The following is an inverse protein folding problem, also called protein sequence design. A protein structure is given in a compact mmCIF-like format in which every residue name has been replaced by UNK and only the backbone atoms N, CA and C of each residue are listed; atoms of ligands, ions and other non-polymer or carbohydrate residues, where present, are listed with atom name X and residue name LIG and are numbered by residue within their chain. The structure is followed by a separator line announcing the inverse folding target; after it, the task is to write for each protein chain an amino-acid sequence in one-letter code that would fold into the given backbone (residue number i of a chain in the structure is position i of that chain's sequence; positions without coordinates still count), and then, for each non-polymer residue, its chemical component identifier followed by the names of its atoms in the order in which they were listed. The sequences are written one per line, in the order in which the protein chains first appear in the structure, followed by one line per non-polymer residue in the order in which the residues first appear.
data_IF_033827717454
#
_entry.id   IF_033827717454
#
_cell.length_a   1.000
_cell.length_b   1.000
_cell.length_c   1.000
_cell.angle_alpha   90.00
_cell.angle_beta   90.00
_cell.angle_gamma   90.00
#
_symmetry.space_group_name_H-M   'P 1'
#
loop_
_entity.id
_entity.type
_entity.pdbx_description
1 polymer ?
#
# COMPACT_ATOMS: atom_id res chain seq x y z
N UNK A 1 32.92 14.60 -2.70
CA UNK A 1 32.54 13.27 -3.19
C UNK A 1 32.05 12.72 -2.00
N UNK A 2 32.07 12.64 -0.90
CA UNK A 2 31.05 11.52 -0.13
C UNK A 2 29.66 12.74 0.48
N UNK A 3 29.47 13.45 0.13
CA UNK A 3 28.65 14.60 0.56
C UNK A 3 27.50 14.32 -0.80
N UNK A 4 28.04 14.54 -2.36
CA UNK A 4 27.29 14.43 -3.23
C UNK A 4 26.84 12.59 -3.02
N UNK A 5 27.27 11.64 -2.95
CA UNK A 5 27.06 10.13 -2.58
C UNK A 5 25.81 10.45 -1.65
N UNK A 6 25.91 10.68 -0.46
CA UNK A 6 24.64 11.02 0.28
C UNK A 6 23.40 11.74 -0.55
N UNK A 7 23.77 12.34 -0.88
CA UNK A 7 22.45 13.42 -1.56
C UNK A 7 22.14 12.40 -2.55
N UNK A 8 22.76 11.94 -3.03
CA UNK A 8 22.59 11.10 -4.09
C UNK A 8 21.61 9.50 -3.94
N UNK A 9 21.27 9.18 -2.56
CA UNK A 9 20.76 8.14 -2.31
C UNK A 9 19.89 8.86 -1.01
N UNK A 10 20.04 9.52 -0.52
CA UNK A 10 19.31 9.97 1.02
C UNK A 10 18.25 10.89 0.15
N UNK A 11 17.94 11.86 -1.45
CA UNK A 11 17.00 12.72 -1.60
C UNK A 11 16.24 11.81 -1.78
N UNK A 12 16.14 10.50 -3.12
CA UNK A 12 15.03 10.01 -3.55
C UNK A 12 14.77 9.07 -2.55
N UNK A 13 15.52 8.31 -1.68
CA UNK A 13 14.68 7.60 -0.48
C UNK A 13 13.72 8.36 0.39
N UNK A 14 14.07 9.43 0.87
CA UNK A 14 13.10 10.24 1.37
C UNK A 14 11.66 11.04 0.36
N UNK A 15 11.76 11.25 -0.96
CA UNK A 15 10.80 11.46 -1.25
C UNK A 15 10.07 9.88 -1.64
N UNK A 16 10.77 8.81 -1.71
CA UNK A 16 9.98 7.37 -1.54
C UNK A 16 9.00 7.24 -0.82
N UNK A 17 9.33 7.69 0.79
CA UNK A 17 8.60 7.51 2.01
C UNK A 17 8.10 8.72 1.96
N UNK A 18 8.14 9.71 1.44
CA UNK A 18 7.09 10.88 1.36
C UNK A 18 6.10 10.92 0.49
N UNK A 19 6.23 10.20 -0.42
CA UNK A 19 5.01 9.88 -1.40
C UNK A 19 4.43 8.35 -1.07
N UNK A 20 5.16 7.92 -0.67
CA UNK A 20 4.30 6.12 0.07
C UNK A 20 3.46 7.56 1.26
N UNK A 21 4.04 7.90 1.98
CA UNK A 21 2.77 8.71 3.30
C UNK A 21 2.00 9.44 2.73
N UNK A 22 2.25 10.06 1.98
CA UNK A 22 0.65 10.95 0.97
C UNK A 22 0.06 10.47 0.52
N UNK A 23 0.57 9.16 -0.13
CA UNK A 23 -0.32 8.27 -0.69
C UNK A 23 -1.59 7.80 0.88
N UNK A 24 -0.92 7.00 1.42
CA UNK A 24 -1.17 6.40 2.42
C UNK A 24 -2.80 7.67 2.78
N UNK A 25 -2.28 8.42 2.90
CA UNK A 25 -3.44 9.77 3.91
C UNK A 25 -3.87 10.01 3.26
N UNK A 26 -3.84 9.67 1.54
CA UNK A 26 -4.90 10.51 0.63
C UNK A 26 -6.42 9.49 0.55
N UNK A 27 -5.74 7.90 0.58
CA UNK A 27 -6.39 6.93 1.24
C UNK A 27 -7.06 6.79 2.46
N UNK A 28 -6.65 6.85 3.20
CA UNK A 28 -7.12 7.29 4.90
C UNK A 28 -7.93 8.33 4.55
N UNK A 29 -8.26 9.20 4.03
CA UNK A 29 -9.17 10.43 4.12
C UNK A 29 -10.38 10.20 2.82
N UNK A 30 -10.01 9.22 2.04
CA UNK A 30 -10.88 8.86 0.95
C UNK A 30 -11.71 7.55 1.86
N UNK A 31 -11.20 7.15 2.74
CA UNK A 31 -11.59 5.74 3.13
C UNK A 31 -12.87 6.58 4.39
N UNK A 32 -12.22 7.40 4.83
CA UNK A 32 -13.03 8.71 5.77
C UNK A 32 -14.25 8.88 5.18
N UNK A 33 -14.29 9.58 3.97
CA UNK A 33 -15.07 10.38 3.60
C UNK A 33 -16.20 8.93 2.65
N UNK A 34 -16.06 7.80 2.14
CA UNK A 34 -16.67 6.75 1.56
C UNK A 34 -17.26 6.17 2.66
N UNK A 35 -16.92 5.41 4.37
CA UNK A 35 -17.08 4.54 4.50
C UNK A 35 -17.20 5.00 6.05
N UNK A 36 -17.21 6.41 6.17
CA UNK A 36 -16.92 7.06 7.40
C UNK A 36 -16.16 6.29 8.55
N UNK A 37 -14.66 5.42 7.82
CA UNK A 37 -14.07 4.80 9.10
C UNK A 37 -13.07 6.50 9.44
N UNK A 38 -12.99 6.50 10.64
CA UNK A 38 -11.83 7.17 11.26
C UNK A 38 -10.74 6.66 11.61
N UNK A 39 -9.55 7.12 11.18
CA UNK A 39 -8.56 6.46 11.63
C UNK A 39 -8.15 5.37 11.05
N UNK A 40 -8.06 4.91 9.52
CA UNK A 40 -8.02 4.09 8.92
C UNK A 40 -5.97 4.31 8.77
N UNK A 41 -5.55 3.49 9.32
CA UNK A 41 -3.81 3.16 9.43
C UNK A 41 -3.77 2.58 7.94
N UNK A 42 -2.04 2.63 7.98
CA UNK A 42 -1.25 2.23 6.88
C UNK A 42 -1.76 0.38 7.10
N UNK A 43 -1.29 -0.28 7.63
CA UNK A 43 -1.33 -1.06 8.20
C UNK A 43 -2.82 -2.02 7.80
N UNK A 44 -4.06 -1.05 8.57
CA UNK A 44 -5.35 -1.75 8.09
C UNK A 44 -5.94 -1.46 6.41
N UNK A 45 -5.00 -0.49 6.09
CA UNK A 45 -5.06 -0.02 4.35
C UNK A 45 -4.65 -1.41 3.62
N UNK A 46 -3.75 -1.77 4.19
CA UNK A 46 -2.87 -3.14 3.45
C UNK A 46 -3.21 -4.66 3.75
N UNK A 47 -4.15 -4.42 5.44
CA UNK A 47 -4.50 -5.84 5.67
C UNK A 47 -6.02 -5.77 5.50
N UNK A 48 -6.59 -5.81 4.06
CA UNK A 48 -7.96 -6.22 4.08
C UNK A 48 -8.67 -6.70 4.40
N UNK A 49 -8.57 -7.41 5.96
CA UNK A 49 -9.58 -8.21 6.45
C UNK A 49 -10.02 -7.15 7.71
N UNK A 50 -8.90 -6.42 8.77
CA UNK A 50 -9.67 -5.49 9.70
C UNK A 50 -10.52 -4.39 9.08
N UNK A 51 -9.77 -3.79 7.72
CA UNK A 51 -10.66 -2.78 7.15
C UNK A 51 -11.62 -3.32 6.51
N UNK A 52 -12.11 -4.16 5.60
CA UNK A 52 -13.37 -4.72 5.25
C UNK A 52 -14.48 -4.75 6.95
N UNK A 53 -13.77 -5.62 7.85
CA UNK A 53 -14.79 -5.48 9.23
C UNK A 53 -15.15 -4.03 9.86
N UNK A 54 -14.25 -3.11 9.13
CA UNK A 54 -14.52 -1.70 9.73
C UNK A 54 -15.87 -1.42 8.78
N UNK A 55 -15.48 -1.31 7.88
CA UNK A 55 -16.41 -0.97 6.58
C UNK A 55 -18.34 -1.27 7.03
N UNK A 56 -18.30 -2.10 7.10
CA UNK A 56 -19.82 -2.33 7.90
C UNK A 56 -20.15 -2.40 9.11
N UNK A 57 -18.79 -1.95 10.22
CA UNK A 57 -19.47 -2.09 11.29
C UNK A 57 -20.67 -1.26 11.94
N UNK A 58 -20.68 -0.09 11.06
CA UNK A 58 -21.66 1.08 11.33
C UNK A 58 -23.56 0.02 11.20
N UNK A 59 -23.37 0.15 10.16
CA UNK A 59 -24.40 -1.05 9.36
C UNK A 59 -25.03 -2.30 10.33
N UNK A 60 -23.75 -3.08 10.78
CA UNK A 60 -23.71 -3.99 11.67
C UNK A 60 -24.68 -3.60 12.94
N UNK A 61 -24.05 -2.83 13.65
CA UNK A 61 -25.08 -1.81 14.94
C UNK A 61 -26.14 -1.22 14.55
N UNK A 62 -26.08 -0.49 13.56
CA UNK A 62 -27.71 -0.20 13.01
C UNK A 62 -28.24 -1.41 12.78
N UNK A 63 -28.26 -2.69 12.38
CA UNK A 63 -29.06 -3.97 12.04
C UNK A 63 -29.36 -4.35 13.78
N UNK A 64 -28.00 -4.57 15.09
CA UNK A 64 -28.22 -4.86 16.38
C UNK A 64 -29.41 -3.92 16.96
N UNK A 65 -29.30 -2.81 16.98
CA UNK A 65 -30.14 -1.50 17.33
C UNK A 65 -31.61 -2.10 16.83
N UNK A 66 -31.71 -2.07 15.53
CA UNK A 66 -33.28 -2.38 15.01
C UNK A 66 -33.87 -3.87 15.88
N UNK A 67 -33.09 -5.08 15.61
CA UNK A 67 -33.31 -6.24 16.15
C UNK A 67 -33.77 -5.91 18.32
N UNK A 68 -32.65 -5.30 18.39
CA UNK A 68 -33.08 -4.86 19.71
C UNK A 68 -34.78 -4.11 20.01
N UNK A 69 -34.40 -3.35 19.40
CA UNK A 69 -36.01 -2.25 19.52
C UNK A 69 -37.11 -2.18 18.81
N UNK A 70 -37.36 -3.18 17.79
CA UNK A 70 -38.21 -3.39 16.56
C UNK A 70 -37.47 -5.08 16.21
N UNK A 71 -37.70 -6.04 16.48
CA UNK A 71 -37.20 -7.09 15.75
C UNK A 71 -38.10 -7.24 14.50
N UNK A 72 -39.34 -7.48 14.50
CA UNK A 72 -40.50 -7.50 13.34
C UNK A 72 -40.10 -6.28 12.47
N UNK A 73 -39.22 -5.37 12.18
CA UNK A 73 -38.81 -4.78 11.02
C UNK A 73 -37.59 -5.74 10.34
N UNK A 74 -37.38 -6.64 10.98
CA UNK A 74 -36.09 -7.67 10.19
C UNK A 74 -37.29 -8.72 8.80
N UNK A 75 -38.32 -8.08 9.13
CA UNK A 75 -39.42 -8.91 7.89
C UNK A 75 -40.00 -7.95 6.93
N UNK A 76 -39.72 -6.76 6.86
CA UNK A 76 -39.82 -5.91 6.33
C UNK A 76 -38.95 -5.90 5.10
N UNK A 77 -39.18 -6.31 3.79
CA UNK A 77 -38.41 -6.62 2.51
C UNK A 77 -37.40 -4.90 1.89
N UNK A 78 -38.38 -3.64 2.65
CA UNK A 78 -38.14 -2.33 1.71
C UNK A 78 -37.06 -1.77 2.92
N UNK A 79 -37.47 -2.24 3.85
CA UNK A 79 -36.23 -1.64 5.10
C UNK A 79 -34.78 -2.77 4.76
N UNK A 80 -35.23 -3.71 4.76
CA UNK A 80 -33.92 -5.27 4.41
C UNK A 80 -33.29 -4.12 3.14
N UNK A 81 -34.15 -3.69 2.11
CA UNK A 81 -33.18 -3.53 0.90
C UNK A 81 -32.89 -2.28 0.47
N UNK A 82 -33.48 -1.29 1.45
CA UNK A 82 -32.48 -0.15 2.00
C UNK A 82 -31.17 -0.31 2.75
N UNK A 83 -30.76 -1.07 3.91
CA UNK A 83 -29.84 -1.22 4.27
C UNK A 83 -29.10 -2.57 3.39
N UNK A 84 -29.73 -2.78 2.33
CA UNK A 84 -28.68 -3.48 1.09
C UNK A 84 -27.95 -2.75 0.50
N UNK A 85 -29.04 -2.04 -0.04
CA UNK A 85 -27.76 -0.87 -1.05
C UNK A 85 -26.97 -0.31 -0.44
N UNK A 86 -26.67 0.20 1.03
CA UNK A 86 -25.76 0.68 1.88
C UNK A 86 -24.65 -0.16 2.11
N UNK A 87 -25.00 -1.45 2.15
CA UNK A 87 -23.72 -2.66 2.22
C UNK A 87 -23.00 -2.80 0.66
N UNK A 88 -23.95 -2.98 -0.50
CA UNK A 88 -23.71 -2.85 -1.81
C UNK A 88 -22.32 -1.96 -2.22
N UNK A 89 -22.22 -0.86 -1.89
CA UNK A 89 -21.35 0.13 -1.93
C UNK A 89 -19.94 -0.44 -0.90
N UNK A 90 -20.36 -1.29 -0.04
CA UNK A 90 -19.11 -1.49 0.59
C UNK A 90 -18.96 -3.22 0.55
N UNK A 91 -19.11 -3.46 -0.67
CA UNK A 91 -18.82 -5.26 -1.34
C UNK A 91 -19.49 -6.06 -0.76
N UNK A 92 -20.31 -5.77 -0.06
CA UNK A 92 -20.94 -6.71 1.08
C UNK A 92 -22.36 -6.80 1.16
N UNK A 93 -23.20 -7.52 1.60
CA UNK A 93 -24.70 -8.11 1.18
C UNK A 93 -25.51 -8.41 2.34
N UNK A 94 -26.95 -8.00 2.90
CA UNK A 94 -27.51 -8.69 3.90
C UNK A 94 -28.52 -10.04 3.34
N UNK A 95 -27.86 -11.22 4.58
CA UNK A 95 -29.22 -12.07 4.61
C UNK A 95 -29.90 -12.41 5.83
N UNK A 96 -30.88 -12.71 5.42
CA UNK A 96 -31.79 -12.50 6.66
C UNK A 96 -32.74 -14.45 6.61
N UNK A 97 -32.52 -14.79 7.90
CA UNK A 97 -32.56 -16.18 7.99
C UNK A 97 -33.91 -16.58 8.83
N UNK A 98 -35.32 -17.05 8.75
CA UNK A 98 -36.02 -17.26 9.54
C UNK A 98 -36.51 -18.43 10.06
N UNK A 99 -35.89 -19.56 11.00
CA UNK A 99 -36.09 -20.35 11.32
C UNK A 99 -34.98 -21.18 10.26
N UNK A 100 -35.23 -21.82 9.16
CA UNK A 100 -34.22 -23.12 8.10
C UNK A 100 -34.47 -22.25 6.83
N UNK A 101 -35.12 -21.05 6.89
CA UNK A 101 -35.64 -20.76 5.43
C UNK A 101 -35.14 -19.12 5.04
N UNK A 102 -34.49 -19.10 3.99
CA UNK A 102 -33.97 -17.66 3.76
C UNK A 102 -34.68 -16.74 3.67
N UNK A 103 -35.54 -16.09 4.18
CA UNK A 103 -36.49 -14.63 3.91
C UNK A 103 -36.19 -13.71 2.76
N UNK A 104 -34.46 -13.19 3.27
CA UNK A 104 -33.74 -12.38 2.39
C UNK A 104 -32.52 -12.80 2.05
N UNK A 105 -32.42 -12.62 1.03
CA UNK A 105 -30.92 -12.33 0.10
C UNK A 105 -31.00 -11.21 -0.72
N UNK A 106 -29.73 -10.65 -0.24
CA UNK A 106 -29.54 -9.00 -0.95
C UNK A 106 -28.40 -9.25 -1.87
N UNK A 107 -27.65 -10.28 -1.81
CA UNK A 107 -26.47 -10.85 -2.73
C UNK A 107 -27.10 -11.47 -4.14
N UNK A 108 -25.84 -11.65 -4.89
CA UNK A 108 -26.26 -12.74 -6.29
C UNK A 108 -26.64 -14.70 -5.48
N UNK A 109 -27.07 -14.88 -6.05
CA UNK A 109 -27.39 -16.76 -5.97
C UNK A 109 -26.45 -17.47 -5.64
N UNK A 110 -25.47 -17.59 -4.64
CA UNK A 110 -24.55 -17.76 -4.96
C UNK A 110 -24.82 -19.22 -3.71
N UNK A 111 -25.58 -20.04 -3.96
CA UNK A 111 -26.31 -21.60 -3.28
C UNK A 111 -25.35 -21.83 -2.11
N UNK A 112 -23.70 -22.15 -2.77
CA UNK A 112 -22.98 -22.36 -1.91
C UNK A 112 -22.52 -21.67 -0.27
N UNK A 113 -22.45 -20.04 -1.06
CA UNK A 113 -22.62 -19.42 0.46
C UNK A 113 -23.50 -19.22 1.34
N UNK A 114 -24.55 -19.94 0.58
CA UNK A 114 -25.97 -19.67 1.54
C UNK A 114 -26.14 -20.68 2.42
N UNK A 115 -25.29 -21.98 1.98
CA UNK A 115 -25.54 -23.19 2.76
C UNK A 115 -24.52 -23.64 3.59
N UNK A 116 -23.26 -22.65 3.21
CA UNK A 116 -22.16 -22.82 4.36
C UNK A 116 -22.30 -21.59 5.48
N UNK A 117 -23.80 -20.41 5.59
CA UNK A 117 -24.14 -19.97 6.72
C UNK A 117 -23.77 -20.17 7.79
N UNK A 118 -23.50 -19.86 9.05
CA UNK A 118 -23.35 -20.26 10.18
C UNK A 118 -24.97 -21.01 10.81
N UNK A 119 -24.98 -21.63 11.44
CA UNK A 119 -26.03 -21.83 12.27
C UNK A 119 -26.75 -20.75 13.13
N UNK A 120 -27.92 -20.83 14.07
CA UNK A 120 -27.90 -20.08 14.83
C UNK A 120 -27.79 -20.38 15.91
N UNK A 121 -27.21 -19.30 16.85
CA UNK A 121 -26.43 -19.57 18.28
C UNK A 121 -24.97 -19.96 17.69
N UNK A 122 -23.96 -20.08 16.77
CA UNK A 122 -22.50 -20.36 16.13
C UNK A 122 -21.72 -19.35 16.80
N UNK A 123 -22.05 -17.95 17.29
CA UNK A 123 -21.53 -16.83 17.67
C UNK A 123 -21.80 -16.87 19.53
N UNK A 124 -22.44 -17.59 20.07
CA UNK A 124 -22.41 -17.85 21.62
C UNK A 124 -21.33 -18.17 22.48
N UNK A 125 -20.20 -18.78 21.69
CA UNK A 125 -18.76 -19.21 22.16
C UNK A 125 -18.02 -17.59 22.71
N UNK A 126 -17.58 -17.66 24.35
CA UNK A 126 -17.63 -17.05 25.09
C UNK A 126 -16.16 -15.78 24.71
N UNK A 127 -16.34 -15.38 23.17
CA UNK A 127 -15.17 -14.56 22.85
C UNK A 127 -15.79 -13.65 22.49
N UNK A 128 -16.91 -13.20 22.20
CA UNK A 128 -17.80 -12.19 21.11
C UNK A 128 -17.50 -11.82 20.30
N UNK A 129 -16.91 -12.68 19.42
CA UNK A 129 -16.61 -12.73 17.97
C UNK A 129 -17.71 -13.14 17.02
N UNK A 130 -18.53 -11.59 16.70
CA UNK A 130 -19.65 -11.36 15.81
C UNK A 130 -18.88 -11.59 14.44
N UNK A 131 -17.82 -12.58 13.75
CA UNK A 131 -17.14 -12.50 12.94
C UNK A 131 -17.29 -13.87 12.73
N UNK A 132 -17.11 -14.69 11.43
CA UNK A 132 -16.96 -15.75 10.53
C UNK A 132 -16.20 -15.28 9.47
N UNK A 133 -15.06 -16.12 9.57
CA UNK A 133 -14.22 -15.68 8.18
C UNK A 133 -13.75 -17.14 7.59
N UNK A 134 -14.82 -17.44 6.54
CA UNK A 134 -14.38 -18.87 6.04
C UNK A 134 -12.61 -18.74 4.40
N UNK A 135 -11.75 -19.21 4.69
CA UNK A 135 -10.57 -18.67 4.17
C UNK A 135 -11.07 -19.35 2.87
N UNK A 136 -11.53 -20.60 2.84
CA UNK A 136 -12.02 -20.85 1.17
C UNK A 136 -12.67 -20.57 0.12
N UNK A 137 -13.54 -19.84 0.45
CA UNK A 137 -14.46 -19.19 -0.16
C UNK A 137 -13.93 -17.19 -0.31
N UNK A 138 -12.95 -17.14 0.46
CA UNK A 138 -12.64 -15.67 1.02
C UNK A 138 -13.81 -15.25 1.14
N UNK A 139 -14.62 -14.89 2.10
CA UNK A 139 -15.61 -14.18 3.38
C UNK A 139 -15.45 -13.79 4.04
N UNK A 140 -15.92 -12.62 4.48
CA UNK A 140 -16.49 -12.79 5.97
C UNK A 140 -17.74 -12.55 6.27
N UNK A 141 -17.96 -13.32 7.44
CA UNK A 141 -19.30 -13.01 7.51
C UNK A 141 -19.48 -12.54 9.16
N UNK A 142 -20.52 -11.72 9.09
CA UNK A 142 -21.25 -10.97 10.92
C UNK A 142 -22.77 -11.80 10.62
N UNK A 143 -22.70 -12.01 12.44
CA UNK A 143 -23.92 -12.83 12.55
C UNK A 143 -24.65 -12.07 13.66
N UNK A 144 -25.81 -11.94 13.41
CA UNK A 144 -26.52 -11.21 14.61
C UNK A 144 -27.89 -12.16 15.08
N UNK A 145 -28.10 -13.25 16.07
CA UNK A 145 -28.94 -14.11 16.28
C UNK A 145 -29.95 -12.45 16.99
N UNK A 146 -31.39 -13.26 16.88
CA UNK A 146 -32.39 -12.35 17.02
C UNK A 146 -33.27 -13.57 17.39
N UNK A 147 -34.66 -13.24 18.11
CA UNK A 147 -36.23 -14.10 18.25
C UNK A 147 -37.43 -12.48 18.00
N UNK A 148 -37.84 -13.45 16.62
CA UNK A 148 -39.36 -12.09 16.41
C UNK A 148 -40.47 -12.30 17.78
N UNK A 149 -41.12 -11.17 17.35
CA UNK A 149 -41.90 -11.41 18.32
C UNK A 149 -42.69 -12.84 18.38
N UNK A 150 -43.07 -13.18 17.31
CA UNK A 150 -43.71 -14.74 17.49
C UNK A 150 -42.64 -16.02 18.45
N UNK A 151 -41.83 -15.95 18.45
CA UNK A 151 -40.93 -16.67 19.48
C UNK A 151 -39.56 -17.61 18.18
N UNK A 152 -40.21 -17.69 16.71
CA UNK A 152 -38.83 -17.90 16.03
C UNK A 152 -37.90 -17.24 16.28
N UNK A 153 -36.56 -18.33 15.92
CA UNK A 153 -35.32 -17.70 15.99
C UNK A 153 -34.91 -17.33 14.95
N UNK A 154 -33.92 -16.41 14.48
CA UNK A 154 -33.70 -15.79 13.29
C UNK A 154 -32.40 -15.37 13.16
N UNK A 155 -31.61 -15.09 12.16
CA UNK A 155 -30.35 -14.37 11.99
C UNK A 155 -30.05 -13.61 10.89
N UNK A 156 -29.54 -12.96 11.20
CA UNK A 156 -29.38 -11.52 10.17
C UNK A 156 -27.76 -12.13 9.78
N UNK A 157 -26.93 -11.82 8.67
CA UNK A 157 -25.84 -12.03 8.47
C UNK A 157 -25.47 -10.72 7.36
N UNK A 158 -24.21 -10.12 7.50
CA UNK A 158 -23.74 -9.36 6.74
C UNK A 158 -22.63 -10.62 5.88
N UNK A 159 -22.29 -10.69 4.56
CA UNK A 159 -21.46 -11.30 3.96
C UNK A 159 -20.73 -10.29 2.90
N UNK A 160 -19.22 -10.49 3.52
CA UNK A 160 -18.50 -9.02 2.44
C UNK A 160 -17.54 -10.34 1.75
N UNK A 161 -17.42 -9.91 0.31
CA UNK A 161 -16.99 -10.51 -0.50
C UNK A 161 -15.43 -9.85 -0.39
N UNK A 162 -14.08 -10.85 -0.18
CA UNK A 162 -12.71 -10.24 -0.58
C UNK A 162 -12.16 -10.32 -2.36
N UNK A 163 -13.08 -10.94 -2.50
CA UNK A 163 -12.31 -10.54 -4.48
C UNK A 163 -12.67 -9.71 -4.88
N UNK A 164 -14.09 -8.78 -4.40
CA UNK A 164 -14.04 -7.55 -5.27
C UNK A 164 -13.26 -6.95 -4.58
N UNK A 165 -12.77 -6.63 -3.59
CA UNK A 165 -11.97 -5.51 -2.81
C UNK A 165 -9.99 -6.36 -2.67
N UNK A 166 -10.22 -7.49 -3.11
CA UNK A 166 -8.44 -8.07 -2.79
C UNK A 166 -8.48 -7.28 -4.50
N UNK A 167 -8.62 -7.18 -5.47
CA UNK A 167 -8.45 -6.54 -6.85
C UNK A 167 -8.17 -5.65 -7.07
N UNK A 168 -8.88 -4.79 -5.77
CA UNK A 168 -8.42 -2.87 -5.23
C UNK A 168 -7.18 -3.15 -4.71
N UNK A 169 -6.88 -3.87 -3.83
CA UNK A 169 -5.87 -3.70 -2.76
C UNK A 169 -4.89 -4.64 -3.97
N UNK A 170 -4.52 -5.47 -4.30
CA UNK A 170 -3.90 -5.79 -5.56
C UNK A 170 -3.41 -5.18 -6.53
N UNK A 171 -4.54 -4.01 -7.30
CA UNK A 171 -3.90 -3.06 -8.07
C UNK A 171 -3.08 -1.57 -7.19
N UNK A 172 -3.32 -1.38 -6.06
CA UNK A 172 -2.50 -0.65 -5.38
C UNK A 172 -1.47 -0.95 -4.80
N UNK A 173 -1.43 -2.49 -4.24
CA UNK A 173 0.16 -2.86 -4.11
C UNK A 173 1.21 -2.88 -5.17
N UNK A 174 0.31 -3.24 -6.78
CA UNK A 174 1.28 -3.10 -8.17
C UNK A 174 1.30 -2.10 -8.51
N UNK A 175 0.79 -0.66 -7.91
CA UNK A 175 1.20 0.32 -8.43
C UNK A 175 2.20 1.11 -7.56
N UNK A 176 2.15 0.60 -6.27
CA UNK A 176 3.26 1.02 -5.16
C UNK A 176 4.85 0.20 -5.60
N UNK A 177 4.84 -1.30 -5.69
CA UNK A 177 5.09 -1.51 -6.40
C UNK A 177 6.34 -1.22 -7.98
N UNK A 178 5.42 -0.47 -8.77
CA UNK A 178 5.90 -0.21 -10.16
C UNK A 178 6.61 1.29 -9.73
N UNK A 179 5.82 1.92 -8.72
CA UNK A 179 6.63 3.67 -8.30
C UNK A 179 8.23 3.09 -7.74
N UNK A 180 8.27 1.93 -6.98
CA UNK A 180 9.44 1.92 -5.98
C UNK A 180 10.57 1.52 -7.19
N UNK A 181 10.16 0.55 -8.03
CA UNK A 181 10.71 0.38 -9.19
C UNK A 181 11.75 1.34 -10.01
N UNK A 182 10.76 2.08 -10.35
CA UNK A 182 10.95 3.16 -10.75
C UNK A 182 11.91 4.09 -9.93
N UNK A 183 11.59 4.46 -8.99
CA UNK A 183 11.98 5.22 -8.42
C UNK A 183 13.91 4.81 -7.95
N UNK A 184 13.94 3.44 -7.92
CA UNK A 184 15.10 2.35 -8.15
C UNK A 184 16.34 3.06 -9.35
N UNK A 185 15.29 2.60 -10.32
CA UNK A 185 16.09 3.04 -11.88
C UNK A 185 16.54 4.26 -11.50
N UNK A 186 15.84 5.26 -11.50
CA UNK A 186 16.22 6.74 -11.79
C UNK A 186 17.69 6.98 -10.52
N UNK A 187 16.91 6.54 -9.36
CA UNK A 187 18.43 6.27 -8.70
C UNK A 187 19.91 6.22 -8.98
N UNK A 188 19.71 4.76 -9.48
CA UNK A 188 20.64 3.72 -10.47
C UNK A 188 21.49 4.64 -11.36
N UNK A 189 20.42 5.11 -12.04
CA UNK A 189 21.51 6.19 -13.33
C UNK A 189 21.90 7.25 -13.11
N UNK A 190 21.39 8.26 -12.04
CA UNK A 190 21.79 9.05 -11.81
C UNK A 190 23.27 8.91 -10.78
N UNK A 191 23.01 7.57 -10.18
CA UNK A 191 24.37 7.54 -9.70
C UNK A 191 25.95 6.88 -10.56
N UNK A 192 25.26 6.11 -11.85
CA UNK A 192 26.43 5.74 -12.71
C UNK A 192 26.86 6.93 -13.46
N UNK A 193 25.67 7.93 -13.74
CA UNK A 193 26.10 9.16 -14.48
C UNK A 193 27.06 10.08 -13.48
N UNK A 194 27.05 10.02 -11.96
CA UNK A 194 27.59 10.81 -10.69
C UNK A 194 28.86 9.90 -11.50
N UNK A 195 28.76 8.70 -10.72
CA UNK A 195 30.77 8.49 -11.02
C UNK A 195 31.54 8.10 -12.24
N UNK A 196 30.74 7.80 -13.38
CA UNK A 196 31.51 8.58 -14.63
C UNK A 196 32.04 9.38 -15.12
N UNK A 197 31.36 10.55 -14.51
CA UNK A 197 32.15 12.40 -14.76
C UNK A 197 32.67 12.58 -13.37
N UNK A 198 32.42 12.26 -11.88
CA UNK A 198 33.25 12.54 -10.68
C UNK A 198 34.37 11.54 -10.99
N UNK A 199 34.35 10.28 -11.31
CA UNK A 199 35.86 9.76 -10.92
C UNK A 199 36.62 9.22 -12.14
N UNK A 200 35.49 8.60 -13.14
CA UNK A 200 36.06 7.75 -14.36
C UNK A 200 36.50 9.08 -15.46
N UNK A 201 35.77 10.05 -15.41
CA UNK A 201 36.70 10.76 -16.31
C UNK A 201 37.72 12.04 -15.70
N UNK A 202 38.05 12.29 -14.93
CA UNK A 202 39.35 12.85 -14.31
C UNK A 202 40.15 11.42 -14.03
N UNK A 203 40.20 10.44 -13.65
CA UNK A 203 41.18 9.70 -14.04
C UNK A 203 41.86 9.33 -15.27
N UNK A 204 40.64 8.75 -16.20
CA UNK A 204 41.42 8.46 -17.63
C UNK A 204 41.99 10.14 -18.54
N UNK A 205 41.76 11.36 -17.88
CA UNK A 205 42.58 12.59 -18.05
C UNK A 205 43.98 12.11 -17.45
N UNK A 206 44.19 11.79 -16.09
CA UNK A 206 45.31 11.53 -16.20
C UNK A 206 45.86 10.35 -16.43
N UNK A 207 45.51 9.66 -16.62
CA UNK A 207 46.41 8.57 -17.76
C UNK A 207 46.68 8.94 -18.87
N UNK A 208 45.95 9.94 -19.58
CA UNK A 208 46.18 10.17 -21.18
C UNK A 208 47.86 11.27 -20.67
N UNK A 209 47.63 11.90 -19.48
CA UNK A 209 48.13 12.76 -19.39
C UNK A 209 49.91 12.34 -18.53
N UNK A 210 50.10 11.05 -18.28
CA UNK A 210 50.66 10.26 -17.63
C UNK A 210 51.54 9.50 -19.14
N UNK A 211 50.96 9.44 -19.79
CA UNK A 211 51.60 9.07 -21.45
C UNK A 211 52.11 10.01 -22.08
N UNK A 212 51.30 11.38 -22.14
CA UNK A 212 52.46 12.20 -22.85
C UNK A 212 53.48 12.55 -21.79
N UNK A 213 53.79 12.20 -21.04
CA UNK A 213 54.84 12.94 -20.06
C UNK A 213 55.98 12.00 -20.31
N UNK A 214 55.22 10.40 -20.32
CA UNK A 214 56.30 9.48 -21.02
C UNK A 214 56.83 9.31 -22.25
N UNK A 215 55.83 10.19 -22.84
CA UNK A 215 56.63 10.40 -24.59
C UNK A 215 57.48 11.81 -24.41
N UNK A 216 57.88 12.45 -23.83
CA UNK A 216 58.06 13.68 -23.34
C UNK A 216 57.63 14.69 -23.55
N UNK A 217 56.09 14.58 -23.78
CA UNK A 217 55.33 15.64 -24.18
C UNK A 217 55.00 16.35 -23.14
N UNK A 218 55.36 17.96 -22.74
CA UNK A 218 55.19 18.51 -21.55
C UNK A 218 54.12 19.48 -21.76
N UNK A 219 54.32 19.93 -23.13
CA UNK A 219 53.09 21.35 -23.45
C UNK A 219 51.35 20.73 -23.69
N UNK A 220 50.77 20.44 -22.32
CA UNK A 220 49.72 20.51 -22.32
C UNK A 220 49.65 21.20 -20.81
N UNK A 221 48.04 21.30 -20.60
CA UNK A 221 47.78 21.64 -19.50
C UNK A 221 46.26 20.56 -19.07
N UNK A 222 46.54 20.39 -17.56
CA UNK A 222 45.63 19.76 -16.81
C UNK A 222 44.71 20.16 -16.41
N UNK A 223 43.04 19.65 -16.69
CA UNK A 223 42.08 20.36 -15.87
C UNK A 223 42.21 20.04 -14.57
N UNK A 224 42.66 20.89 -14.09
CA UNK A 224 42.30 20.35 -12.07
C UNK A 224 41.09 20.71 -11.16
N UNK A 225 39.98 21.09 -12.08
CA UNK A 225 38.92 21.26 -11.72
C UNK A 225 37.97 20.53 -10.68
N UNK A 226 37.53 20.55 -9.48
CA UNK A 226 37.28 19.40 -9.38
C UNK A 226 37.70 20.42 -7.14
N UNK A 227 36.73 20.22 -6.36
CA UNK A 227 37.10 20.37 -5.14
C UNK A 227 37.12 19.41 -4.31
N UNK A 228 37.10 18.04 -5.04
CA UNK A 228 37.53 16.94 -4.04
C UNK A 228 39.09 16.02 -4.22
N UNK A 229 38.78 14.67 -3.67
CA UNK A 229 40.39 13.77 -3.36
C UNK A 229 41.00 13.91 -5.00
N UNK A 230 40.00 13.85 -5.90
CA UNK A 230 40.40 13.55 -7.09
C UNK A 230 40.71 14.81 -8.27
N UNK A 231 40.18 15.87 -7.43
CA UNK A 231 40.53 17.08 -7.70
C UNK A 231 42.15 17.95 -7.62
N UNK A 232 42.60 17.30 -6.04
CA UNK A 232 43.57 17.60 -5.55
C UNK A 232 44.95 16.87 -5.98
N UNK A 233 44.49 15.91 -6.46
CA UNK A 233 45.39 14.67 -7.42
C UNK A 233 45.92 15.11 -8.31
N UNK A 234 44.51 15.39 -9.33
CA UNK A 234 45.03 16.48 -10.33
C UNK A 234 45.65 17.35 -10.44
N UNK A 235 45.49 18.25 -9.22
CA UNK A 235 46.20 19.62 -9.02
C UNK A 235 47.25 19.08 -8.74
N UNK A 236 47.89 18.46 -7.96
CA UNK A 236 49.41 17.45 -7.49
C UNK A 236 50.31 17.20 -8.59
N UNK A 237 48.99 16.64 -9.88
CA UNK A 237 49.66 15.64 -11.01
C UNK A 237 50.03 17.03 -11.99
N UNK A 238 49.33 17.93 -11.71
CA UNK A 238 49.90 19.28 -12.68
C UNK A 238 50.81 20.16 -12.44
N UNK A 239 51.59 20.06 -10.82
CA UNK A 239 52.14 21.20 -10.29
C UNK A 239 53.53 19.78 -10.31
N UNK A 240 53.23 18.40 -10.34
CA UNK A 240 54.53 17.92 -11.28
C UNK A 240 55.12 18.02 -12.34
N UNK A 241 53.91 17.99 -13.34
CA UNK A 241 54.15 18.25 -15.13
C UNK A 241 54.93 19.70 -15.37
N UNK A 242 54.48 20.84 -14.65
CA UNK A 242 55.30 22.25 -14.51
C UNK A 242 56.83 21.84 -13.93
N UNK A 243 57.08 20.74 -12.75
CA UNK A 243 58.29 21.37 -12.33
C UNK A 243 59.28 20.43 -13.56
N UNK A 244 58.58 19.24 -14.11
CA UNK A 244 59.03 18.26 -14.82
C UNK A 244 59.77 19.43 -16.07
N UNK A 245 58.58 20.36 -16.66
CA UNK A 245 59.00 21.31 -18.29
C UNK A 245 60.10 22.34 -17.95
N UNK A 246 59.90 22.75 -16.34
CA UNK A 246 60.94 23.93 -15.74
C UNK A 246 62.45 22.99 -16.10
N UNK A 247 62.52 21.84 -15.50
CA UNK A 247 63.77 21.34 -15.71
C UNK A 247 64.48 21.18 -16.77
N UNK A 248 63.49 20.81 -17.48
CA UNK A 248 63.96 20.15 -19.22
C UNK A 248 64.15 21.42 -20.38
N UNK A 249 63.98 22.73 -20.18
CA UNK A 249 64.37 24.13 -20.04
C UNK A 249 65.70 23.97 -20.15
#
# INVERSE_FOLDING_TARGET
LIISFCIIIFVPSILAIATISAYCNFQSHVIEQTYGIKNADAYSIINSVPLLNRYTALDFEKIKKTIKLSPSKMEDVSYLSEINESLEQKYSYLVVRIGENISFNGGSDNEKILSELPVYGANSSKQGVDKYIDRDDEILVKQADFKLDSGEKCTAYIVTSFDATGQEIRQFILWGIICVVIILLLTAIMMIVWIYRSMITPIQKLRVAAENIKEGNLDFALDTGGDDEIGELCTTFEQMRQRLKDNAE
#
